data_IF_098563442435
#
_entry.id   IF_098563442435
#
_cell.length_a   1.000
_cell.length_b   1.000
_cell.length_c   1.000
_cell.angle_alpha   90.00
_cell.angle_beta   90.00
_cell.angle_gamma   90.00
#
_symmetry.space_group_name_H-M   'P 1'
#
loop_
_entity.id
_entity.type
_entity.pdbx_description
1 polymer ?
#
# COMPACT_ATOMS: atom_id res chain seq x y z
N UNK A 1 -73.16 1.56 -2.07
CA UNK A 1 -71.62 1.85 -2.41
C UNK A 1 -71.00 0.53 -1.96
N UNK A 2 -70.16 -0.34 -2.43
CA UNK A 2 -69.91 -1.40 -2.24
C UNK A 2 -68.21 -1.11 -1.58
N UNK A 3 -68.13 -0.91 -0.76
CA UNK A 3 -66.54 -0.83 -0.41
C UNK A 3 -65.95 -2.13 -0.50
N UNK A 4 -66.62 -2.89 -0.12
CA UNK A 4 -66.70 -4.88 -0.27
C UNK A 4 -65.72 -4.94 -1.26
N UNK A 5 -66.08 -4.87 -2.57
CA UNK A 5 -65.83 -5.38 -3.91
C UNK A 5 -63.79 -5.11 -3.74
N UNK A 6 -63.69 -3.96 -3.51
CA UNK A 6 -62.15 -3.31 -3.79
C UNK A 6 -60.77 -4.25 -2.73
N UNK A 7 -61.36 -4.29 -1.87
CA UNK A 7 -60.43 -5.07 -0.41
C UNK A 7 -60.23 -6.33 -0.82
N UNK A 8 -60.80 -7.22 -1.65
CA UNK A 8 -60.52 -8.45 -2.25
C UNK A 8 -59.42 -8.38 -3.21
N UNK A 9 -58.91 -7.87 -3.73
CA UNK A 9 -57.61 -7.38 -4.90
C UNK A 9 -56.66 -6.91 -3.81
N UNK A 10 -56.80 -6.86 -3.03
CA UNK A 10 -55.51 -5.90 -2.03
C UNK A 10 -54.94 -6.78 -1.28
N UNK A 11 -56.09 -8.17 -0.87
CA UNK A 11 -55.72 -9.20 0.49
C UNK A 11 -54.94 -10.23 -0.40
N UNK A 12 -53.58 -10.06 0.49
CA UNK A 12 -52.31 -11.56 -0.70
C UNK A 12 -52.93 -12.43 0.01
N UNK A 13 -53.65 -12.57 1.38
CA UNK A 13 -53.69 -13.56 2.27
C UNK A 13 -54.83 -14.47 2.14
N UNK A 14 -56.24 -13.77 1.10
CA UNK A 14 -57.11 -14.57 0.53
C UNK A 14 -56.80 -15.77 -0.08
N UNK A 15 -57.30 -16.61 0.62
CA UNK A 15 -57.90 -18.16 -0.48
C UNK A 15 -59.10 -18.21 -1.41
N UNK A 16 -58.24 -18.73 -2.17
CA UNK A 16 -59.69 -19.46 -3.51
C UNK A 16 -60.15 -20.12 -3.13
N UNK A 17 -61.75 -19.78 -2.85
CA UNK A 17 -62.51 -21.05 -2.09
C UNK A 17 -62.95 -21.96 -3.67
N UNK A 18 -63.23 -23.10 -3.55
CA UNK A 18 -63.42 -24.23 -4.64
C UNK A 18 -64.58 -24.18 -5.14
N UNK A 19 -65.42 -23.61 -4.21
CA UNK A 19 -66.47 -23.51 -4.60
C UNK A 19 -67.41 -22.23 -4.13
N UNK A 20 -68.44 -21.38 -5.45
CA UNK A 20 -68.49 -19.94 -5.31
C UNK A 20 -69.71 -19.79 -4.64
N UNK A 21 -69.15 -19.05 -3.57
CA UNK A 21 -69.89 -18.45 -2.67
C UNK A 21 -70.84 -17.35 -2.71
N UNK A 22 -71.60 -17.07 -3.22
CA UNK A 22 -72.35 -15.52 -3.57
C UNK A 22 -71.30 -15.06 -4.47
N UNK A 23 -71.37 -15.83 -5.36
CA UNK A 23 -70.87 -15.37 -6.60
C UNK A 23 -69.49 -14.75 -6.41
N UNK A 24 -68.83 -15.28 -5.33
CA UNK A 24 -66.99 -14.45 -5.07
C UNK A 24 -66.19 -15.80 -4.79
N UNK A 25 -65.13 -15.38 -5.82
CA UNK A 25 -64.06 -16.17 -5.84
C UNK A 25 -63.50 -16.26 -4.60
N UNK A 26 -63.32 -15.27 -3.59
CA UNK A 26 -62.53 -15.22 -2.68
C UNK A 26 -63.22 -14.60 -1.24
N UNK A 27 -62.68 -15.06 0.09
CA UNK A 27 -63.12 -14.62 0.88
C UNK A 27 -62.24 -13.43 1.74
N UNK A 28 -62.63 -12.09 1.61
CA UNK A 28 -62.03 -11.49 1.97
C UNK A 28 -62.29 -11.14 3.81
N UNK A 29 -61.33 -10.72 4.28
CA UNK A 29 -61.41 -10.78 5.27
C UNK A 29 -60.46 -9.20 5.55
N UNK A 30 -61.24 -8.41 6.66
CA UNK A 30 -60.43 -6.86 7.49
C UNK A 30 -59.45 -7.37 7.98
N UNK A 31 -59.56 -8.36 8.32
CA UNK A 31 -57.84 -9.04 8.93
C UNK A 31 -56.73 -8.87 8.08
N UNK A 32 -57.38 -9.91 7.02
CA UNK A 32 -56.92 -10.19 5.69
C UNK A 32 -55.62 -9.20 4.99
N UNK A 33 -57.03 -8.10 4.76
CA UNK A 33 -56.53 -7.00 4.74
C UNK A 33 -55.91 -6.50 5.02
N UNK A 34 -55.72 -5.86 6.49
CA UNK A 34 -54.74 -5.05 7.74
C UNK A 34 -53.55 -5.75 7.14
N UNK A 35 -53.17 -7.26 7.75
CA UNK A 35 -51.75 -7.93 7.52
C UNK A 35 -51.20 -7.55 6.47
N UNK A 36 -51.83 -7.35 5.14
CA UNK A 36 -51.59 -7.38 3.51
C UNK A 36 -50.87 -6.14 3.60
N UNK A 37 -51.27 -5.08 3.91
CA UNK A 37 -51.20 -3.53 4.60
C UNK A 37 -49.84 -3.62 5.03
N UNK A 38 -49.75 -3.89 6.75
CA UNK A 38 -48.36 -4.36 7.02
C UNK A 38 -47.43 -4.78 6.60
N UNK A 39 -47.30 -6.00 5.67
CA UNK A 39 -46.79 -6.17 4.73
C UNK A 39 -46.12 -5.51 3.83
N UNK A 40 -47.01 -5.10 3.20
CA UNK A 40 -46.68 -3.92 2.20
C UNK A 40 -45.67 -2.97 2.62
N UNK A 41 -46.15 -2.17 3.81
CA UNK A 41 -45.49 -1.62 4.24
C UNK A 41 -44.30 -1.56 5.24
N UNK A 42 -44.16 -2.38 5.56
CA UNK A 42 -42.83 -3.27 5.94
C UNK A 42 -42.00 -3.40 4.97
N UNK A 43 -42.32 -4.13 4.01
CA UNK A 43 -41.60 -4.19 2.83
C UNK A 43 -40.47 -3.29 2.15
N UNK A 44 -41.76 -2.32 2.11
CA UNK A 44 -41.06 -0.95 1.62
C UNK A 44 -40.09 -0.15 2.18
N UNK A 45 -40.40 -0.36 3.53
CA UNK A 45 -39.35 0.35 4.74
C UNK A 45 -37.78 -0.48 4.02
N UNK A 46 -38.41 -1.45 4.02
CA UNK A 46 -36.72 -2.66 4.39
C UNK A 46 -36.18 -2.07 3.03
N UNK A 47 -37.18 -1.96 1.71
CA UNK A 47 -36.49 -1.68 0.40
C UNK A 47 -35.38 -1.01 0.68
N UNK A 48 -36.15 0.38 1.23
CA UNK A 48 -35.91 1.83 1.00
C UNK A 48 -34.57 2.17 1.82
N UNK A 49 -34.55 1.58 3.35
CA UNK A 49 -33.21 0.71 3.84
C UNK A 49 -31.89 0.41 2.91
N UNK A 50 -32.60 -0.64 1.96
CA UNK A 50 -31.44 -0.92 1.18
C UNK A 50 -31.15 -0.51 0.09
N UNK A 51 -32.00 0.93 -0.36
CA UNK A 51 -31.69 1.66 -1.12
C UNK A 51 -30.60 3.08 -0.38
N UNK A 52 -31.04 3.09 0.37
CA UNK A 52 -29.78 3.99 1.50
C UNK A 52 -28.62 3.67 1.88
N UNK A 53 -28.88 2.07 2.10
CA UNK A 53 -27.06 1.53 2.75
C UNK A 53 -26.57 1.60 0.70
N UNK A 54 -26.95 1.02 0.08
CA UNK A 54 -26.41 0.93 -0.88
C UNK A 54 -25.62 2.34 -1.82
N UNK A 55 -26.53 3.56 -1.58
CA UNK A 55 -26.29 5.05 -1.76
C UNK A 55 -24.80 5.39 -0.93
N UNK A 56 -25.02 5.31 0.34
CA UNK A 56 -24.29 5.58 1.37
C UNK A 56 -22.73 4.50 1.67
N UNK A 57 -22.56 3.42 0.61
CA UNK A 57 -21.70 2.82 0.28
C UNK A 57 -21.18 1.91 1.44
N UNK A 58 -21.83 2.03 2.59
CA UNK A 58 -21.71 1.17 3.60
C UNK A 58 -21.15 -0.02 3.66
N UNK A 59 -21.72 -1.09 2.83
CA UNK A 59 -21.21 -2.18 2.75
C UNK A 59 -19.96 -2.11 1.92
N UNK A 60 -18.75 -1.98 1.54
CA UNK A 60 -17.46 -2.58 0.80
C UNK A 60 -17.08 -3.86 0.80
N UNK A 61 -16.89 -4.03 -0.68
CA UNK A 61 -16.13 -5.47 -1.13
C UNK A 61 -15.02 -5.24 -1.64
N UNK A 62 -13.87 -5.23 -1.00
CA UNK A 62 -12.64 -5.69 -1.12
C UNK A 62 -12.05 -7.05 -1.55
N UNK A 63 -11.92 -7.21 -2.60
CA UNK A 63 -10.96 -8.59 -3.21
C UNK A 63 -9.69 -8.40 -3.78
N UNK A 64 -8.82 -9.00 -2.92
CA UNK A 64 -7.35 -9.44 -2.84
C UNK A 64 -7.42 -10.25 -4.06
N UNK A 65 -5.92 -10.23 -5.09
CA UNK A 65 -6.08 -11.12 -5.62
C UNK A 65 -4.48 -11.29 -6.39
N UNK A 66 -3.63 -12.04 -6.28
CA UNK A 66 -2.14 -12.18 -6.35
C UNK A 66 -2.10 -12.46 -7.89
N UNK A 67 -1.33 -11.59 -9.17
CA UNK A 67 -1.53 -11.74 -10.21
C UNK A 67 0.23 -12.08 -10.87
N UNK A 68 0.69 -13.72 -11.02
CA UNK A 68 2.02 -13.49 -11.39
C UNK A 68 2.32 -12.66 -12.48
N UNK A 69 2.68 -11.93 -13.29
CA UNK A 69 3.02 -11.40 -14.51
C UNK A 69 3.83 -11.89 -15.19
N UNK A 70 3.70 -12.35 -16.84
CA UNK A 70 4.73 -12.95 -17.48
C UNK A 70 5.54 -11.63 -18.16
N UNK A 71 5.26 -10.31 -18.19
CA UNK A 71 5.77 -9.64 -18.42
C UNK A 71 6.91 -8.84 -17.43
N UNK A 72 7.64 -7.83 -17.93
CA UNK A 72 8.85 -7.90 -16.61
C UNK A 72 8.66 -6.31 -15.85
N UNK A 73 7.86 -6.13 -14.50
CA UNK A 73 7.63 -5.16 -13.27
C UNK A 73 8.48 -4.08 -13.90
N UNK A 74 7.85 -2.96 -14.45
CA UNK A 74 9.08 -1.68 -13.98
C UNK A 74 8.41 -0.58 -13.25
N UNK A 75 9.41 0.22 -12.17
CA UNK A 75 9.29 0.99 -10.61
C UNK A 75 10.07 2.10 -11.18
N UNK A 76 9.62 3.16 -11.15
CA UNK A 76 10.66 4.21 -11.40
C UNK A 76 11.00 4.99 -9.71
N UNK A 77 11.92 5.01 -9.68
CA UNK A 77 12.48 5.18 -8.00
C UNK A 77 12.58 6.78 -8.12
N UNK A 78 11.55 7.45 -7.82
CA UNK A 78 11.05 9.41 -8.35
C UNK A 78 10.83 9.25 -6.60
N UNK A 79 10.00 10.52 -6.44
CA UNK A 79 9.48 11.00 -5.27
C UNK A 79 7.58 10.95 -4.80
N UNK A 80 7.36 10.62 -6.68
CA UNK A 80 6.23 10.27 -6.94
C UNK A 80 5.71 8.73 -6.34
N UNK A 81 6.92 7.95 -6.93
CA UNK A 81 6.81 6.59 -6.98
C UNK A 81 7.56 6.17 -5.46
N UNK A 82 8.52 5.49 -5.83
CA UNK A 82 9.58 4.52 -4.67
C UNK A 82 10.47 5.55 -4.57
N UNK A 83 10.31 5.82 -2.97
CA UNK A 83 11.70 6.96 -2.08
C UNK A 83 11.83 6.27 -1.05
N UNK A 84 12.72 6.37 -0.28
CA UNK A 84 13.21 5.65 0.74
C UNK A 84 14.36 6.28 1.31
N UNK A 85 14.59 6.64 3.12
CA UNK A 85 15.19 6.95 3.37
C UNK A 85 16.30 5.79 4.14
N UNK A 86 17.65 5.92 4.31
CA UNK A 86 18.35 4.80 5.30
C UNK A 86 19.14 5.50 5.83
N UNK A 87 19.63 4.49 7.06
CA UNK A 87 20.11 4.96 8.47
C UNK A 87 20.82 4.03 9.12
N UNK A 88 22.21 4.55 10.45
CA UNK A 88 22.01 3.44 11.43
C UNK A 88 21.37 4.10 12.56
N UNK A 89 20.85 3.13 13.16
CA UNK A 89 20.21 3.34 14.99
C UNK A 89 21.45 2.45 15.85
N UNK A 90 21.20 4.09 16.67
CA UNK A 90 21.62 3.33 18.17
C UNK A 90 21.31 1.90 18.84
N UNK A 91 22.24 1.07 19.05
CA UNK A 91 21.50 -0.10 19.72
C UNK A 91 20.36 0.03 21.37
N UNK A 92 20.77 1.23 21.88
CA UNK A 92 19.99 1.19 22.77
C UNK A 92 18.83 2.13 23.09
N UNK A 93 18.41 3.49 21.96
CA UNK A 93 17.42 3.91 21.79
C UNK A 93 16.32 4.03 20.61
N UNK A 94 17.04 3.19 19.56
CA UNK A 94 16.62 2.81 18.34
C UNK A 94 16.57 4.22 17.44
N UNK A 95 17.59 5.38 17.97
CA UNK A 95 17.61 6.54 17.52
C UNK A 95 18.37 6.50 16.28
N UNK A 96 17.82 7.26 15.09
CA UNK A 96 18.54 7.39 13.50
C UNK A 96 19.94 8.30 14.22
N UNK A 97 20.59 7.96 13.54
CA UNK A 97 22.54 8.70 13.49
C UNK A 97 22.67 8.58 12.17
N UNK A 98 23.38 10.75 11.79
CA UNK A 98 24.52 10.63 10.39
C UNK A 98 26.23 10.48 11.20
N UNK A 99 27.20 9.74 11.62
CA UNK A 99 28.47 10.19 11.80
C UNK A 99 29.25 9.64 10.91
N UNK A 100 29.89 10.50 10.25
CA UNK A 100 30.69 9.66 9.60
C UNK A 100 31.89 8.94 9.91
N UNK A 101 32.39 9.90 11.01
CA UNK A 101 33.49 9.01 11.85
C UNK A 101 33.30 7.87 12.21
N UNK A 102 32.20 7.61 12.59
CA UNK A 102 31.48 5.94 12.97
C UNK A 102 31.20 5.01 11.76
N UNK A 103 30.90 5.52 10.60
CA UNK A 103 30.03 4.93 9.29
C UNK A 103 30.63 5.10 7.83
N UNK A 104 30.59 4.65 7.13
CA UNK A 104 30.60 5.15 5.70
C UNK A 104 29.53 4.08 4.87
N UNK A 105 28.70 5.21 4.07
CA UNK A 105 27.78 4.69 3.26
C UNK A 105 28.17 4.97 1.71
N UNK A 106 28.02 4.14 0.52
CA UNK A 106 27.90 3.95 -0.34
C UNK A 106 26.45 3.55 -1.10
N UNK A 107 26.11 3.97 -2.29
CA UNK A 107 24.61 3.83 -3.07
C UNK A 107 25.26 4.04 -4.51
N UNK A 108 24.97 2.45 -4.97
CA UNK A 108 25.75 2.36 -6.15
C UNK A 108 24.15 1.46 -7.18
N UNK A 109 23.69 2.30 -8.16
CA UNK A 109 22.72 2.08 -9.20
C UNK A 109 23.36 0.84 -10.36
N UNK A 110 22.97 -0.36 -10.60
CA UNK A 110 23.46 -1.46 -11.39
C UNK A 110 21.94 -1.86 -12.55
N UNK A 111 22.54 -1.99 -13.92
CA UNK A 111 21.81 -2.56 -14.57
C UNK A 111 22.45 -3.64 -15.28
N UNK A 112 21.95 -4.57 -15.49
CA UNK A 112 22.50 -6.05 -15.73
C UNK A 112 21.42 -6.51 -16.62
N UNK A 113 22.32 -7.22 -17.55
CA UNK A 113 21.69 -8.09 -18.98
C UNK A 113 22.20 -8.72 -19.12
N UNK A 114 21.66 -10.11 -19.72
CA UNK A 114 21.85 -11.59 -19.55
C UNK A 114 22.38 -11.34 -21.35
N UNK A 115 23.71 -12.02 -21.57
CA UNK A 115 24.23 -11.57 -22.50
C UNK A 115 25.18 -12.87 -22.59
N UNK A 116 24.83 -13.86 -23.57
CA UNK A 116 25.05 -15.21 -23.65
C UNK A 116 24.69 -16.05 -22.39
N UNK A 117 23.79 -15.92 -21.81
CA UNK A 117 23.33 -16.57 -20.42
C UNK A 117 24.42 -15.85 -19.27
N UNK A 118 24.80 -14.94 -19.19
CA UNK A 118 26.08 -14.39 -17.96
C UNK A 118 25.04 -13.32 -17.54
N UNK A 119 25.05 -13.05 -16.39
CA UNK A 119 24.50 -11.40 -16.28
C UNK A 119 25.53 -10.58 -16.46
N UNK A 120 25.68 -9.21 -17.21
CA UNK A 120 26.85 -8.55 -17.35
C UNK A 120 26.55 -6.93 -16.80
N UNK A 121 26.95 -6.42 -16.19
CA UNK A 121 26.37 -5.15 -15.83
C UNK A 121 26.62 -4.07 -17.44
N UNK A 122 26.00 -3.96 -17.75
CA UNK A 122 25.30 -2.70 -18.90
C UNK A 122 25.45 -1.03 -18.00
N UNK A 123 25.44 -0.90 -16.97
CA UNK A 123 25.28 0.38 -16.55
C UNK A 123 25.63 0.07 -14.91
N UNK A 124 27.07 0.63 -14.05
CA UNK A 124 27.01 1.09 -12.91
C UNK A 124 27.49 2.21 -12.45
N UNK A 125 26.73 3.12 -11.77
CA UNK A 125 26.68 4.10 -11.28
C UNK A 125 26.34 4.51 -10.11
N UNK A 126 27.36 5.14 -9.44
CA UNK A 126 27.34 6.18 -7.53
C UNK A 126 26.55 6.60 -7.78
N UNK A 127 25.33 6.74 -6.97
CA UNK A 127 24.41 7.78 -6.66
C UNK A 127 24.65 8.94 -5.38
N UNK A 128 24.38 9.56 -5.68
CA UNK A 128 24.49 10.72 -4.82
C UNK A 128 23.04 10.97 -3.53
N UNK A 129 24.18 10.82 -2.32
CA UNK A 129 22.56 10.99 -1.22
C UNK A 129 23.06 12.30 -0.40
N UNK A 130 22.32 12.80 0.54
CA UNK A 130 21.93 13.71 1.42
C UNK A 130 21.32 13.92 2.88
N UNK A 131 21.36 14.28 3.97
CA UNK A 131 20.83 14.14 5.25
C UNK A 131 18.77 14.78 4.61
N UNK A 132 18.39 13.56 5.10
CA UNK A 132 16.70 13.83 4.16
C UNK A 132 16.49 15.47 4.97
N UNK A 133 15.23 15.67 4.25
CA UNK A 133 14.52 16.44 4.38
C UNK A 133 13.35 16.50 4.26
N UNK A 134 12.16 16.89 4.82
CA UNK A 134 10.67 17.05 4.26
C UNK A 134 10.12 16.60 2.75
N UNK A 135 11.13 17.39 2.07
CA UNK A 135 10.78 17.96 0.45
C UNK A 135 10.73 16.59 -0.05
N UNK A 136 11.46 15.66 0.42
CA UNK A 136 12.17 14.58 -0.28
C UNK A 136 11.17 13.48 -0.39
N UNK A 137 10.38 13.38 0.53
CA UNK A 137 8.67 12.40 0.96
C UNK A 137 7.52 13.63 0.49
N UNK A 138 7.44 14.48 -0.05
CA UNK A 138 6.82 15.21 -0.68
C UNK A 138 5.06 15.95 0.58
N UNK A 139 4.64 16.50 0.24
CA UNK A 139 3.37 16.95 1.60
C UNK A 139 2.86 16.29 1.99
N UNK A 140 2.31 15.09 1.69
CA UNK A 140 1.50 13.89 1.85
C UNK A 140 1.90 13.05 3.35
N UNK A 141 3.47 13.29 3.17
CA UNK A 141 4.23 12.53 4.21
C UNK A 141 4.97 13.48 5.31
N UNK A 142 4.60 14.47 5.10
CA UNK A 142 5.21 15.60 6.09
C UNK A 142 5.58 15.14 7.69
N UNK A 143 3.94 14.73 8.05
CA UNK A 143 3.53 14.22 9.65
C UNK A 143 4.47 13.35 9.80
N UNK A 144 4.10 12.64 8.71
CA UNK A 144 5.55 11.14 9.11
C UNK A 144 6.28 11.42 9.18
N UNK A 145 7.30 12.31 8.25
CA UNK A 145 9.14 12.43 8.32
C UNK A 145 9.09 12.88 9.84
N UNK A 146 7.85 13.91 10.78
CA UNK A 146 8.73 14.52 11.51
C UNK A 146 8.36 13.01 13.00
N UNK A 147 7.02 12.72 13.00
CA UNK A 147 6.91 11.20 13.45
C UNK A 147 8.25 10.07 13.56
N UNK A 148 8.58 9.88 12.89
CA UNK A 148 9.81 8.94 12.33
C UNK A 148 11.22 9.25 12.65
N UNK A 149 11.18 10.93 12.80
CA UNK A 149 12.26 11.43 13.07
C UNK A 149 13.47 11.17 11.50
N UNK A 150 13.01 11.46 10.66
CA UNK A 150 13.81 10.92 9.71
C UNK A 150 14.73 12.06 8.90
N UNK A 151 14.95 13.06 9.40
CA UNK A 151 15.89 14.07 9.19
C UNK A 151 17.41 13.88 9.72
N UNK A 152 17.61 12.55 10.60
CA UNK A 152 19.11 11.73 10.72
C UNK A 152 19.13 10.62 9.87
N UNK A 153 18.35 10.69 8.56
CA UNK A 153 18.52 9.30 7.97
C UNK A 153 19.26 10.08 6.25
N UNK A 154 19.75 9.30 5.90
CA UNK A 154 20.40 9.84 4.28
C UNK A 154 19.00 9.11 3.22
N UNK A 155 18.81 10.08 2.23
CA UNK A 155 17.59 10.27 1.22
C UNK A 155 18.45 10.10 -0.33
N UNK A 156 18.18 9.86 -0.86
CA UNK A 156 18.99 10.05 -2.54
C UNK A 156 18.44 11.42 -2.69
N UNK A 157 19.74 12.10 -3.26
CA UNK A 157 19.26 13.85 -3.67
C UNK A 157 19.10 13.21 -5.18
N UNK A 158 18.09 14.30 -5.31
CA UNK A 158 17.61 14.66 -6.64
C UNK A 158 18.92 14.55 -7.43
N UNK A 159 18.31 13.93 -8.46
CA UNK A 159 18.57 13.50 -10.07
C UNK A 159 18.37 14.27 -11.18
N UNK A 160 18.72 14.36 -11.97
CA UNK A 160 18.15 14.94 -13.61
C UNK A 160 18.07 13.79 -14.49
N UNK A 161 17.83 12.62 -13.68
CA UNK A 161 17.09 11.10 -14.91
C UNK A 161 16.59 10.01 -13.82
N UNK A 162 15.57 9.53 -14.56
CA UNK A 162 14.81 8.57 -13.90
C UNK A 162 15.60 7.18 -13.47
N UNK A 163 15.69 7.02 -12.50
CA UNK A 163 15.95 5.79 -12.06
C UNK A 163 15.03 4.45 -12.12
N UNK A 164 15.06 3.40 -12.91
CA UNK A 164 14.60 1.91 -12.97
C UNK A 164 14.74 1.20 -12.59
N UNK A 165 13.61 1.04 -11.38
CA UNK A 165 14.18 -0.38 -11.17
C UNK A 165 13.46 -1.83 -11.83
N UNK A 166 13.37 -2.59 -12.54
CA UNK A 166 13.06 -3.56 -13.06
C UNK A 166 13.79 -5.02 -13.21
N UNK A 167 12.43 -5.91 -13.56
CA UNK A 167 12.89 -7.69 -13.28
C UNK A 167 13.66 -7.87 -12.31
N UNK A 168 14.14 -9.52 -12.56
CA UNK A 168 14.73 -10.45 -11.53
C UNK A 168 15.51 -11.05 -12.21
N UNK A 169 16.07 -12.24 -11.71
CA UNK A 169 17.31 -13.24 -11.94
C UNK A 169 16.17 -14.15 -12.94
N UNK A 170 14.47 -14.20 -12.83
CA UNK A 170 13.57 -14.81 -13.83
C UNK A 170 14.03 -13.96 -15.62
N UNK A 171 14.35 -12.50 -15.67
CA UNK A 171 14.14 -11.71 -17.02
C UNK A 171 15.63 -12.07 -17.31
N UNK A 172 15.45 -11.40 -18.24
CA UNK A 172 16.99 -11.04 -18.99
C UNK A 172 17.86 -9.60 -18.76
N UNK A 173 17.15 -9.21 -18.09
CA UNK A 173 17.21 -7.30 -17.37
C UNK A 173 17.34 -7.75 -15.40
N UNK A 174 18.20 -7.02 -14.64
CA UNK A 174 17.61 -7.16 -13.50
C UNK A 174 18.57 -5.53 -13.49
N UNK A 175 17.78 -4.53 -12.49
CA UNK A 175 18.04 -3.58 -12.33
C UNK A 175 17.89 -3.57 -10.70
N UNK A 176 18.97 -2.73 -10.19
CA UNK A 176 18.99 -3.22 -8.25
C UNK A 176 19.87 -1.83 -8.18
N UNK A 177 19.89 -1.44 -6.96
CA UNK A 177 19.80 -0.46 -6.24
C UNK A 177 21.11 -1.15 -5.10
N UNK A 178 21.82 -1.02 -4.44
CA UNK A 178 23.00 -1.53 -3.74
C UNK A 178 23.41 -0.74 -2.86
N UNK A 179 22.83 -0.73 -1.31
CA UNK A 179 23.62 0.47 -0.61
C UNK A 179 24.26 -0.72 0.42
N UNK A 180 25.87 0.09 0.73
CA UNK A 180 26.81 -0.07 1.30
C UNK A 180 27.09 0.55 2.44
N UNK A 181 27.01 -0.11 3.65
CA UNK A 181 27.81 0.49 5.09
C UNK A 181 28.91 -0.09 5.27
N UNK A 182 29.60 0.43 5.66
CA UNK A 182 31.16 0.16 6.06
C UNK A 182 31.35 1.35 7.17
N UNK A 183 32.22 0.32 8.27
CA UNK A 183 32.73 1.50 9.61
C UNK A 183 33.72 2.15 8.90
N UNK A 184 33.87 3.28 9.75
CA UNK A 184 34.87 4.05 9.07
C UNK A 184 36.41 3.44 9.37
N UNK A 185 37.16 4.02 8.41
CA UNK A 185 38.70 3.50 8.41
C UNK A 185 39.49 5.18 7.84
N UNK A 186 40.55 5.16 8.69
CA UNK A 186 41.03 6.31 8.00
C UNK A 186 41.90 6.31 7.05
N UNK A 187 41.64 7.08 5.99
CA UNK A 187 42.02 6.66 4.78
C UNK A 187 43.17 8.50 4.65
N UNK A 188 44.12 8.26 3.62
CA UNK A 188 44.68 9.91 2.99
C UNK A 188 43.75 10.78 2.16
N UNK A 189 42.30 9.82 2.08
CA UNK A 189 41.34 10.79 0.90
C UNK A 189 39.83 10.90 1.80
N UNK A 190 40.00 11.00 3.31
CA UNK A 190 38.98 10.88 3.78
C UNK A 190 39.40 12.36 4.53
N UNK A 191 38.23 13.61 4.67
CA UNK A 191 38.62 14.73 5.41
C UNK A 191 38.32 14.68 6.72
N UNK A 192 37.84 13.60 7.18
CA UNK A 192 37.37 13.07 9.08
C UNK A 192 38.04 12.19 9.36
N UNK A 193 38.60 12.69 10.15
CA UNK A 193 38.89 11.71 11.35
C UNK A 193 38.17 10.59 11.92
N UNK A 194 38.15 9.34 11.89
CA UNK A 194 37.80 7.79 12.50
C UNK A 194 37.53 8.09 13.82
N UNK A 195 36.55 7.62 14.64
CA UNK A 195 36.74 7.41 16.27
C UNK A 195 37.21 6.38 16.86
N UNK A 196 37.23 6.71 17.86
CA UNK A 196 38.50 5.41 18.65
C UNK A 196 37.96 4.41 18.24
N UNK A 197 38.44 2.70 17.64
CA UNK A 197 37.62 1.93 17.39
C UNK A 197 37.14 1.13 18.87
N UNK A 198 36.70 1.61 19.75
CA UNK A 198 35.86 0.76 20.96
C UNK A 198 34.53 1.56 20.63
N UNK A 199 34.26 2.90 20.26
CA UNK A 199 33.26 3.79 20.10
C UNK A 199 32.76 3.09 18.54
N UNK A 200 33.45 2.95 17.67
CA UNK A 200 32.98 2.06 16.25
C UNK A 200 32.52 0.94 16.81
N UNK A 201 33.18 0.35 17.67
CA UNK A 201 32.39 -1.29 17.69
C UNK A 201 31.02 -1.35 18.65
N UNK A 202 31.46 -0.72 19.53
CA UNK A 202 30.32 0.06 20.09
C UNK A 202 28.98 0.26 19.37
N UNK A 203 28.72 0.85 18.80
CA UNK A 203 27.56 1.23 17.72
C UNK A 203 27.33 0.73 16.70
N UNK A 204 28.28 -0.24 16.57
CA UNK A 204 28.35 -1.22 15.26
C UNK A 204 27.63 -2.56 15.56
N UNK A 205 28.29 -3.05 16.71
CA UNK A 205 28.32 -4.24 17.27
C UNK A 205 26.60 -4.99 17.91
N UNK A 206 25.67 -3.68 18.09
CA UNK A 206 24.23 -4.30 18.39
C UNK A 206 23.80 -2.66 18.05
N UNK A 207 24.01 -1.99 16.98
CA UNK A 207 22.88 -1.47 16.07
C UNK A 207 22.16 -2.63 15.01
N UNK A 208 21.03 -1.16 14.51
CA UNK A 208 20.31 -1.37 13.51
C UNK A 208 20.78 -0.80 12.14
N UNK A 209 20.74 -1.40 11.34
CA UNK A 209 20.37 -0.85 9.91
C UNK A 209 19.23 -0.57 9.04
N UNK A 210 18.98 0.76 9.39
CA UNK A 210 17.09 0.86 8.94
C UNK A 210 16.89 1.15 7.60
N UNK A 211 16.05 1.09 6.79
CA UNK A 211 15.41 1.71 5.83
C UNK A 211 13.68 1.88 5.76
N UNK A 212 13.86 3.00 5.46
CA UNK A 212 12.48 3.34 6.01
C UNK A 212 11.98 3.46 4.15
N UNK A 213 11.36 2.82 3.81
CA UNK A 213 10.31 2.99 2.37
C UNK A 213 9.20 3.58 2.62
N UNK A 214 8.96 5.03 1.42
CA UNK A 214 7.35 5.42 1.31
C UNK A 214 6.45 4.07 0.78
N UNK A 215 5.35 4.34 1.62
CA UNK A 215 4.31 3.44 1.03
C UNK A 215 2.93 3.74 1.09
N UNK A 216 2.02 3.65 0.81
CA UNK A 216 0.68 3.48 1.16
C UNK A 216 -0.29 2.75 1.80
N UNK A 217 -1.25 2.53 2.40
CA UNK A 217 -2.02 2.36 2.98
C UNK A 217 -3.01 2.50 2.28
N UNK A 218 -4.22 1.31 2.57
CA UNK A 218 -5.63 1.43 1.75
C UNK A 218 -6.72 1.78 2.73
N UNK A 219 -7.54 2.92 2.48
CA UNK A 219 -8.74 3.08 3.13
C UNK A 219 -9.84 2.84 2.31
N UNK A 220 -10.31 1.43 2.32
CA UNK A 220 -11.87 0.85 1.84
C UNK A 220 -12.87 2.41 2.04
N UNK A 221 -12.99 3.25 3.04
CA UNK A 221 -14.14 4.03 3.26
C UNK A 221 -13.90 4.78 2.90
N UNK A 222 -12.71 4.89 1.83
CA UNK A 222 -12.53 6.53 0.78
C UNK A 222 -12.62 5.97 -0.49
N UNK A 223 -13.59 5.34 -1.14
CA UNK A 223 -13.74 4.68 -2.84
C UNK A 223 -12.73 5.60 -3.41
N UNK A 224 -13.60 7.06 -3.27
CA UNK A 224 -12.81 7.98 -4.09
C UNK A 224 -11.05 8.23 -4.26
N UNK A 225 -10.81 8.11 -2.78
CA UNK A 225 -9.31 8.40 -2.35
C UNK A 225 -8.51 7.15 -1.50
N UNK A 226 -9.11 6.15 -1.85
CA UNK A 226 -8.57 5.19 -0.94
C UNK A 226 -7.21 4.67 -0.47
N UNK A 227 -6.21 5.88 -1.18
CA UNK A 227 -4.58 5.59 -0.65
C UNK A 227 -4.67 6.11 0.98
N UNK A 228 -3.86 5.82 1.48
CA UNK A 228 -3.26 6.88 2.55
C UNK A 228 -1.83 6.67 3.08
N UNK A 229 -1.17 7.86 2.53
CA UNK A 229 0.45 7.79 2.74
C UNK A 229 0.67 6.88 4.40
N UNK A 230 1.77 6.38 4.16
CA UNK A 230 1.99 5.27 5.18
C UNK A 230 3.51 5.50 4.74
N UNK A 231 4.71 4.98 5.66
CA UNK A 231 5.90 4.61 5.77
C UNK A 231 6.17 3.38 6.44
N UNK A 232 7.13 2.56 5.92
CA UNK A 232 7.27 0.85 5.70
C UNK A 232 8.86 0.77 6.36
N UNK A 233 8.78 0.79 8.00
CA UNK A 233 10.29 0.72 8.32
C UNK A 233 10.82 -0.28 8.82
N UNK A 234 11.66 -0.88 7.89
CA UNK A 234 12.85 -2.26 7.58
C UNK A 234 13.98 -1.63 8.59
N UNK A 235 13.98 -2.73 9.42
CA UNK A 235 15.19 -2.35 9.92
C UNK A 235 15.80 -4.10 10.14
N UNK A 236 16.98 -4.41 10.14
CA UNK A 236 17.75 -5.15 10.67
C UNK A 236 19.07 -5.23 11.21
N UNK A 237 19.44 -6.04 12.31
CA UNK A 237 20.86 -6.18 13.41
C UNK A 237 21.94 -5.51 12.71
N UNK A 238 22.90 -4.99 12.92
CA UNK A 238 24.45 -4.89 12.41
C UNK A 238 25.17 -5.46 13.28
N UNK A 239 26.11 -6.30 12.89
CA UNK A 239 27.04 -6.80 13.96
C UNK A 239 29.01 -6.69 12.70
N UNK A 240 29.43 -5.47 12.91
CA UNK A 240 30.54 -5.59 12.25
C UNK A 240 31.72 -7.03 11.76
N UNK A 241 31.51 -7.53 12.62
CA UNK A 241 31.73 -8.82 12.56
C UNK A 241 31.38 -10.19 11.28
N UNK A 242 30.24 -9.67 10.90
CA UNK A 242 29.44 -10.64 10.02
C UNK A 242 28.81 -9.38 8.83
N UNK A 243 29.33 -10.18 7.62
CA UNK A 243 28.91 -9.11 6.87
C UNK A 243 27.57 -10.05 6.08
N UNK A 244 26.49 -9.14 6.05
CA UNK A 244 25.12 -9.21 5.80
C UNK A 244 24.60 -8.58 4.66
N UNK A 245 24.02 -9.10 3.92
CA UNK A 245 23.43 -9.20 2.46
C UNK A 245 21.66 -8.79 2.85
N UNK A 246 20.87 -7.86 2.39
CA UNK A 246 19.38 -7.86 2.34
C UNK A 246 19.13 -7.49 0.76
N UNK A 247 18.13 -8.73 0.76
CA UNK A 247 17.79 -7.79 -0.56
C UNK A 247 15.89 -7.71 -0.29
N UNK A 248 15.86 -6.40 -0.82
CA UNK A 248 14.36 -5.92 -0.66
C UNK A 248 13.43 -6.12 -2.12
N UNK A 249 12.92 -7.48 -2.20
CA UNK A 249 12.00 -7.18 -3.54
C UNK A 249 10.48 -6.14 -3.60
N UNK A 250 10.28 -5.65 -4.55
CA UNK A 250 9.57 -5.13 -4.88
C UNK A 250 8.14 -5.80 -5.61
N UNK A 251 6.94 -5.35 -5.52
CA UNK A 251 6.04 -5.77 -6.46
C UNK A 251 5.16 -4.55 -6.78
N UNK A 252 4.79 -4.75 -7.52
CA UNK A 252 3.61 -4.02 -7.99
C UNK A 252 1.61 -4.29 -8.01
N UNK A 253 1.17 -3.09 -6.75
CA UNK A 253 -0.38 -3.20 -6.74
C UNK A 253 -1.43 -2.70 -7.25
N UNK A 254 -1.58 -3.07 -8.05
CA UNK A 254 -3.10 -2.41 -8.65
C UNK A 254 -4.21 -2.21 -8.15
N UNK A 255 -4.83 -1.03 -7.92
CA UNK A 255 -5.48 -0.78 -7.11
C UNK A 255 -6.83 -0.22 -8.01
N UNK A 256 -8.43 -0.98 -8.35
CA UNK A 256 -9.29 -0.81 -9.15
C UNK A 256 -10.36 -0.41 -7.93
N UNK A 257 -10.70 0.73 -7.92
CA UNK A 257 -12.32 0.96 -7.26
C UNK A 257 -13.02 1.37 -8.24
N UNK A 258 -14.77 0.86 -8.22
CA UNK A 258 -15.82 0.79 -8.62
C UNK A 258 -16.33 2.07 -8.13
N UNK A 259 -16.61 3.38 -8.93
CA UNK A 259 -16.92 4.43 -7.86
C UNK A 259 -18.68 4.57 -8.72
N UNK A 260 -18.95 4.24 -9.34
CA UNK A 260 -20.63 3.96 -10.13
C UNK A 260 -21.55 3.33 -9.34
N UNK A 261 -22.58 3.76 -9.54
CA UNK A 261 -23.65 3.16 -8.47
C UNK A 261 -24.27 2.54 -9.41
N UNK A 262 -25.12 2.75 -10.24
CA UNK A 262 -26.37 2.07 -11.48
C UNK A 262 -24.98 1.49 -12.41
N UNK A 263 -23.80 1.77 -13.03
CA UNK A 263 -22.94 1.40 -14.16
C UNK A 263 -21.96 1.94 -13.52
N UNK A 264 -21.19 0.75 -13.84
CA UNK A 264 -19.58 0.64 -13.59
C UNK A 264 -18.49 1.61 -13.77
N UNK A 265 -17.97 2.50 -13.19
CA UNK A 265 -17.28 3.54 -13.25
C UNK A 265 -15.42 2.91 -12.67
N UNK A 266 -15.02 1.93 -13.40
CA UNK A 266 -13.82 1.49 -13.25
C UNK A 266 -12.34 2.59 -13.15
N UNK A 267 -12.06 2.93 -11.62
CA UNK A 267 -10.68 3.73 -11.84
C UNK A 267 -9.42 2.64 -11.27
N UNK A 268 -8.74 2.73 -11.64
CA UNK A 268 -7.19 2.07 -11.97
C UNK A 268 -6.42 3.23 -11.51
N UNK A 269 -5.33 2.67 -10.02
CA UNK A 269 -4.32 3.26 -10.03
C UNK A 269 -3.45 2.14 -9.25
N UNK A 270 -2.36 2.41 -10.40
CA UNK A 270 -1.15 1.57 -9.55
C UNK A 270 -0.69 1.84 -8.39
N UNK A 271 -0.08 1.05 -7.94
CA UNK A 271 0.91 1.69 -6.58
C UNK A 271 1.66 0.04 -6.55
N UNK A 272 3.15 0.76 -5.90
CA UNK A 272 3.92 0.19 -5.44
C UNK A 272 3.89 -0.37 -4.30
N UNK A 273 4.31 -1.57 -3.83
CA UNK A 273 4.08 -2.55 -3.02
C UNK A 273 5.42 -2.91 -2.66
N UNK A 274 5.87 -3.54 -1.22
CA UNK A 274 6.88 -4.06 -0.92
C UNK A 274 6.35 -5.53 -0.83
N UNK A 275 7.09 -6.48 -0.95
CA UNK A 275 6.88 -7.69 -0.93
C UNK A 275 8.30 -8.55 0.24
N UNK A 276 7.06 -8.78 1.44
CA UNK A 276 7.96 -9.18 2.17
C UNK A 276 7.80 -11.03 1.75
N UNK A 277 8.81 -11.74 1.21
CA UNK A 277 9.19 -13.31 1.12
C UNK A 277 10.15 -13.20 2.19
#
# INVERSE_FOLDING_TARGET
MDFNLNIAYFDIYSKKICFYYNNREKISSFFGFFLTLVYIFASLILFLFQIVRAYQRKELNVYESTIYSEEMPIIDVDINQLYFAFGLEYPNTATRYIDESIYTAKITFFDQRKINGIFENVVKQDLSFEKCNVKNFGKDYQNLFSEDDLSNSYCLKDFNYTLTLAGSYKYDRITYIRIVINPCANSTKNNYSCKSQEEIDKNLNSGYFSIVLKDFGLNPSNYSSPRIPTLQDLYTTIDRRLSKNYILNFGITEIETDTGIIKENLKKKDIFNFENF
#
